data_IF_588697377743
#
_entry.id   IF_588697377743
#
_cell.length_a   1.000
_cell.length_b   1.000
_cell.length_c   1.000
_cell.angle_alpha   90.00
_cell.angle_beta   90.00
_cell.angle_gamma   90.00
#
_symmetry.space_group_name_H-M   'P 1'
#
loop_
_entity.id
_entity.type
_entity.pdbx_description
1 polymer ?
#
# COMPACT_ATOMS: atom_id res chain seq x y z
N UNK A 1 3.83 28.58 -16.31
CA UNK A 1 2.78 29.00 -15.13
C UNK A 1 3.41 28.68 -14.20
N UNK A 2 3.10 29.32 -12.84
CA UNK A 2 3.69 29.53 -11.59
C UNK A 2 2.65 28.43 -10.43
N UNK A 3 2.92 27.53 -10.02
CA UNK A 3 1.92 26.41 -9.27
C UNK A 3 2.49 26.73 -7.93
N UNK A 4 1.82 27.07 -7.06
CA UNK A 4 1.88 26.95 -5.51
C UNK A 4 1.55 25.72 -4.37
N UNK A 5 2.34 25.01 -3.92
CA UNK A 5 1.82 24.30 -3.19
C UNK A 5 1.72 24.65 -1.68
N UNK A 6 0.54 24.40 -1.03
CA UNK A 6 0.10 24.67 0.41
C UNK A 6 0.64 23.31 1.31
N UNK A 7 1.62 23.40 1.89
CA UNK A 7 1.68 21.51 2.27
C UNK A 7 2.87 20.84 1.93
N UNK A 8 3.53 21.75 0.77
CA UNK A 8 4.55 20.92 0.23
C UNK A 8 5.42 20.00 0.48
N UNK A 9 5.64 19.94 1.69
CA UNK A 9 7.03 19.12 2.05
C UNK A 9 6.09 17.49 2.90
N UNK A 10 4.73 17.69 2.34
CA UNK A 10 4.10 16.00 2.12
C UNK A 10 4.85 15.48 1.53
N UNK A 11 4.98 14.19 1.58
CA UNK A 11 5.30 12.88 0.54
C UNK A 11 4.73 13.15 -0.83
N UNK A 12 3.27 13.02 -0.93
CA UNK A 12 2.65 13.18 -2.15
C UNK A 12 2.98 14.77 -2.64
N UNK A 13 3.15 15.92 -1.98
CA UNK A 13 2.80 16.83 -2.43
C UNK A 13 4.07 17.46 -2.79
N UNK A 14 5.40 17.00 -2.21
CA UNK A 14 6.56 17.58 -3.04
C UNK A 14 6.66 16.35 -3.94
N UNK A 15 6.22 15.58 -4.36
CA UNK A 15 6.49 14.62 -6.02
C UNK A 15 5.68 14.93 -6.43
N UNK A 16 4.63 16.11 -6.40
CA UNK A 16 3.65 16.62 -7.47
C UNK A 16 4.32 18.13 -7.77
N UNK A 17 4.62 18.57 -6.83
CA UNK A 17 5.93 19.79 -6.53
C UNK A 17 7.29 19.21 -8.26
N UNK A 18 7.93 18.57 -7.65
CA UNK A 18 8.96 17.53 -8.61
C UNK A 18 8.42 17.36 -10.00
N UNK A 19 7.19 16.78 -10.31
CA UNK A 19 6.71 16.41 -11.69
C UNK A 19 6.50 18.06 -12.35
N UNK A 20 6.34 19.05 -11.74
CA UNK A 20 5.85 19.85 -11.91
C UNK A 20 7.25 20.87 -12.01
N UNK A 21 8.23 20.58 -11.38
CA UNK A 21 9.38 21.61 -11.87
C UNK A 21 10.03 20.73 -13.23
N UNK A 22 10.19 19.09 -13.18
CA UNK A 22 10.75 18.57 -14.44
C UNK A 22 10.00 18.56 -15.61
N UNK A 23 8.60 19.12 -15.79
CA UNK A 23 7.78 19.74 -16.60
C UNK A 23 8.01 21.29 -16.79
N UNK A 24 8.71 21.75 -16.29
CA UNK A 24 9.63 23.14 -16.32
C UNK A 24 8.36 24.36 -15.55
N UNK A 25 7.13 23.84 -15.21
CA UNK A 25 7.02 24.77 -14.69
C UNK A 25 7.54 26.16 -13.44
N UNK A 26 7.12 26.74 -12.93
CA UNK A 26 7.46 27.47 -11.79
C UNK A 26 6.88 26.89 -10.52
N UNK A 27 7.79 26.59 -9.34
CA UNK A 27 7.07 25.84 -8.29
C UNK A 27 7.65 26.88 -6.93
N UNK A 28 6.43 26.64 -6.29
CA UNK A 28 6.71 27.80 -5.06
C UNK A 28 5.95 27.27 -3.95
N UNK A 29 5.62 26.89 -2.74
CA UNK A 29 4.85 26.53 -1.36
C UNK A 29 5.84 26.68 -0.27
N UNK A 30 4.86 26.52 0.54
CA UNK A 30 4.52 26.51 1.84
C UNK A 30 4.54 25.03 2.60
N UNK A 31 5.21 25.15 3.91
CA UNK A 31 5.19 23.95 5.00
C UNK A 31 5.33 24.92 6.78
N UNK A 32 4.38 24.05 7.40
CA UNK A 32 4.59 24.32 8.89
C UNK A 32 5.87 24.12 9.17
N UNK A 33 6.83 22.58 8.80
CA UNK A 33 7.75 22.63 9.41
C UNK A 33 8.77 22.49 8.11
N UNK A 34 10.55 22.90 8.28
CA UNK A 34 11.14 22.04 7.18
C UNK A 34 11.55 20.91 7.36
N UNK A 35 12.27 20.29 6.43
CA UNK A 35 12.59 18.44 6.15
C UNK A 35 13.28 18.24 4.76
N UNK A 36 13.69 17.02 4.91
CA UNK A 36 14.87 16.73 4.06
C UNK A 36 13.91 16.62 2.42
N UNK A 37 12.69 16.93 2.54
CA UNK A 37 11.72 16.62 0.98
C UNK A 37 12.09 18.15 0.59
N UNK A 38 11.80 18.98 1.47
CA UNK A 38 11.95 20.81 1.33
C UNK A 38 13.11 21.09 0.92
N UNK A 39 14.41 20.07 1.85
CA UNK A 39 15.43 20.36 1.02
C UNK A 39 15.79 20.19 -0.51
N UNK A 40 15.55 19.13 -0.90
CA UNK A 40 15.20 18.33 -1.82
C UNK A 40 15.07 19.45 -3.26
N UNK A 41 13.60 19.63 -2.72
CA UNK A 41 12.75 20.74 -3.66
C UNK A 41 13.44 21.81 -4.34
N UNK A 42 13.66 22.68 -2.95
CA UNK A 42 15.03 23.95 -3.14
C UNK A 42 15.94 23.66 -4.10
N UNK A 43 16.58 22.60 -3.78
CA UNK A 43 18.06 22.22 -4.30
C UNK A 43 17.40 21.74 -6.18
N UNK A 44 16.22 21.38 -6.76
CA UNK A 44 15.67 21.60 -7.41
C UNK A 44 14.91 23.01 -7.96
N UNK A 45 15.34 23.98 -7.52
CA UNK A 45 14.85 25.37 -7.41
C UNK A 45 13.39 25.50 -7.24
N UNK A 46 12.89 25.01 -6.31
CA UNK A 46 11.84 25.17 -5.94
C UNK A 46 12.18 26.14 -5.14
N UNK A 47 10.90 27.45 -4.86
CA UNK A 47 10.88 28.41 -3.91
C UNK A 47 9.91 28.12 -2.56
N UNK A 48 10.72 27.52 -1.39
CA UNK A 48 9.57 27.07 -0.84
C UNK A 48 10.03 27.50 1.07
N UNK A 49 8.77 28.31 1.57
CA UNK A 49 8.47 28.93 2.86
C UNK A 49 8.59 28.13 4.26
N UNK A 50 8.71 27.94 5.20
CA UNK A 50 8.13 27.68 6.46
C UNK A 50 7.61 28.65 7.25
N UNK A 51 6.15 28.43 7.44
CA UNK A 51 4.98 29.20 7.75
C UNK A 51 4.08 29.60 6.60
N UNK A 52 3.08 29.15 6.72
CA UNK A 52 1.58 29.37 6.04
C UNK A 52 0.95 30.63 5.95
N UNK A 53 1.35 31.92 5.32
CA UNK A 53 1.17 33.18 5.39
C UNK A 53 0.66 33.81 4.41
N UNK A 54 -0.85 35.08 4.50
CA UNK A 54 -0.88 35.05 3.19
C UNK A 54 -0.03 35.92 2.31
N UNK A 55 1.01 36.48 2.33
CA UNK A 55 1.70 37.35 1.69
C UNK A 55 2.72 36.32 0.83
N UNK A 56 2.28 35.23 1.33
CA UNK A 56 3.40 33.85 0.37
C UNK A 56 2.43 33.85 -1.01
N UNK A 57 1.15 34.28 -0.82
CA UNK A 57 0.75 34.28 -2.27
C UNK A 57 0.29 35.53 -2.87
N UNK A 58 1.54 35.44 -4.01
CA UNK A 58 1.79 36.59 -4.94
C UNK A 58 0.96 36.64 -5.94
N UNK A 59 0.97 37.96 -6.61
CA UNK A 59 0.42 37.78 -7.60
C UNK A 59 0.89 37.44 -9.11
N UNK A 60 1.84 36.92 -8.86
CA UNK A 60 2.23 35.66 -10.46
C UNK A 60 1.80 34.21 -10.11
N UNK A 61 1.37 33.81 -9.15
CA UNK A 61 1.01 32.90 -9.06
C UNK A 61 -0.15 32.22 -9.92
N UNK A 62 -0.52 31.56 -10.52
CA UNK A 62 -1.60 30.98 -11.83
C UNK A 62 -2.39 29.74 -10.65
N UNK A 63 -1.84 29.28 -10.25
CA UNK A 63 -2.78 27.67 -9.52
C UNK A 63 -2.13 27.85 -8.43
N UNK A 64 -2.93 27.73 -7.23
CA UNK A 64 -2.58 26.64 -5.84
C UNK A 64 -3.21 25.23 -5.70
N UNK A 65 -2.05 24.33 -5.40
CA UNK A 65 -2.91 22.92 -4.71
C UNK A 65 -2.45 22.68 -3.48
N UNK A 66 -3.22 22.06 -2.93
CA UNK A 66 -3.46 22.30 -1.65
C UNK A 66 -4.04 20.66 -0.71
N UNK A 67 -3.49 20.64 0.12
CA UNK A 67 -4.11 18.77 0.80
C UNK A 67 -4.82 18.78 1.58
N UNK A 68 -5.61 17.72 1.68
CA UNK A 68 -6.98 17.70 2.29
C UNK A 68 -6.50 18.33 3.57
N UNK A 69 -5.21 18.14 4.32
CA UNK A 69 -5.30 18.83 5.61
C UNK A 69 -5.37 19.79 5.60
N UNK A 70 -5.39 20.59 4.64
CA UNK A 70 -5.08 21.93 5.10
C UNK A 70 -6.68 22.78 5.71
N UNK A 71 -6.93 23.60 6.08
CA UNK A 71 -8.11 23.79 7.01
C UNK A 71 -8.27 25.07 6.31
N UNK A 72 -9.99 25.01 6.05
CA UNK A 72 -10.37 26.61 5.68
C UNK A 72 -9.52 27.99 5.90
N UNK A 73 -9.42 27.69 7.47
CA UNK A 73 -8.89 28.75 8.07
C UNK A 73 -7.37 29.04 7.98
N UNK A 74 -7.00 28.57 6.64
CA UNK A 74 -5.46 28.64 6.73
C UNK A 74 -5.05 29.93 5.77
N UNK A 75 -4.49 30.75 5.71
CA UNK A 75 -4.19 32.11 5.45
C UNK A 75 -4.02 32.46 4.32
N UNK A 76 -2.83 31.07 3.64
CA UNK A 76 -2.73 31.36 2.34
C UNK A 76 -4.09 30.55 1.09
N UNK A 77 -4.56 29.91 1.67
CA UNK A 77 -5.91 29.03 0.60
C UNK A 77 -7.03 30.02 0.79
N UNK A 78 -7.25 31.10 2.23
CA UNK A 78 -8.28 32.52 2.22
C UNK A 78 -7.46 33.61 0.98
N UNK A 79 -6.03 33.72 1.30
CA UNK A 79 -5.75 34.92 -0.02
C UNK A 79 -5.95 34.16 -1.16
N UNK A 80 -5.58 32.75 -1.51
CA UNK A 80 -5.58 32.20 -2.69
C UNK A 80 -7.38 32.37 -3.54
N UNK A 81 -7.97 32.08 -2.46
CA UNK A 81 -9.44 32.15 -2.83
C UNK A 81 -9.84 33.93 -2.78
N UNK A 82 -9.72 34.49 -1.78
CA UNK A 82 -9.74 36.13 -2.31
C UNK A 82 -9.31 36.56 -3.72
N UNK A 83 -8.22 36.40 -4.16
CA UNK A 83 -7.29 36.50 -5.63
C UNK A 83 -8.37 35.57 -6.38
N UNK A 84 -9.27 34.93 -6.85
CA UNK A 84 -9.59 33.89 -7.54
C UNK A 84 -8.79 33.42 -8.20
N UNK A 85 -7.50 32.64 -7.16
CA UNK A 85 -6.76 31.94 -8.43
C UNK A 85 -7.34 30.64 -8.58
N UNK A 86 -6.91 29.88 -9.36
CA UNK A 86 -7.04 28.67 -9.31
C UNK A 86 -6.39 28.01 -8.50
N UNK A 87 -7.60 26.67 -7.58
CA UNK A 87 -7.38 26.29 -6.49
C UNK A 87 -7.95 24.86 -7.13
N UNK A 88 -7.11 23.51 -6.88
CA UNK A 88 -7.19 22.40 -6.87
C UNK A 88 -6.68 21.36 -6.05
N UNK A 89 -7.40 20.64 -4.95
CA UNK A 89 -7.06 19.53 -4.53
C UNK A 89 -5.60 18.88 -5.14
N UNK A 90 -4.71 17.82 -3.99
CA UNK A 90 -4.01 17.18 -4.37
C UNK A 90 -4.29 15.94 -5.27
N UNK A 91 -5.62 15.30 -4.63
CA UNK A 91 -6.29 13.97 -5.75
C UNK A 91 -6.54 14.33 -7.19
N UNK A 92 -7.31 15.21 -7.40
CA UNK A 92 -7.91 16.26 -8.39
C UNK A 92 -6.52 16.75 -9.39
N UNK A 93 -5.31 17.26 -9.04
CA UNK A 93 -4.31 17.78 -9.58
C UNK A 93 -2.97 16.51 -10.09
N UNK A 94 -3.07 15.30 -9.27
CA UNK A 94 -2.66 14.12 -9.73
C UNK A 94 -3.42 13.26 -10.84
N UNK A 95 -4.71 13.32 -10.85
CA UNK A 95 -5.32 12.99 -12.16
C UNK A 95 -5.44 13.28 -13.37
N UNK A 96 -5.28 15.24 -13.00
CA UNK A 96 -4.86 15.95 -14.12
C UNK A 96 -3.58 15.48 -14.65
N UNK A 97 -2.60 15.15 -13.92
CA UNK A 97 -0.84 14.72 -14.25
C UNK A 97 -1.05 13.64 -15.22
N UNK A 98 -1.88 12.71 -14.72
CA UNK A 98 -2.01 11.06 -15.16
C UNK A 98 -2.18 11.44 -16.91
N UNK A 99 -3.07 12.45 -17.35
CA UNK A 99 -4.05 12.62 -18.62
C UNK A 99 -2.17 12.95 -19.68
N UNK A 100 -1.87 13.37 -19.07
CA UNK A 100 -0.26 13.36 -19.89
C UNK A 100 0.75 12.28 -20.29
N UNK A 101 0.24 11.02 -18.99
CA UNK A 101 0.99 9.94 -19.83
C UNK A 101 0.24 8.90 -20.32
N UNK A 102 0.84 8.53 -21.35
CA UNK A 102 -0.01 7.44 -22.22
C UNK A 102 -0.38 6.41 -21.31
N UNK A 103 0.76 5.51 -20.86
CA UNK A 103 0.60 4.52 -19.53
C UNK A 103 0.64 4.56 -18.53
N UNK A 104 -0.32 5.26 -18.11
CA UNK A 104 -0.75 5.98 -16.60
C UNK A 104 -1.92 4.30 -15.85
N UNK A 105 -0.88 3.85 -14.78
CA UNK A 105 -0.72 2.55 -14.20
C UNK A 105 -1.38 3.06 -12.91
N UNK A 106 -2.92 2.70 -12.30
CA UNK A 106 -2.74 3.32 -10.86
C UNK A 106 -4.06 1.48 -10.23
N UNK A 107 -2.78 1.05 -9.06
CA UNK A 107 -3.36 -0.26 -8.45
C UNK A 107 -4.00 0.48 -7.14
N UNK A 108 -5.13 -0.70 -7.31
CA UNK A 108 -6.31 -0.26 -5.94
C UNK A 108 -6.28 -1.54 -5.65
N UNK A 109 -7.40 -1.60 -4.54
CA UNK A 109 -8.13 -2.84 -3.53
C UNK A 109 -7.43 -2.94 -2.42
N UNK A 110 -8.24 -3.39 -1.55
CA UNK A 110 -8.14 -3.08 0.04
C UNK A 110 -6.74 -3.24 0.29
N UNK A 111 -6.21 -4.64 0.02
CA UNK A 111 -5.02 -5.06 0.11
C UNK A 111 -3.83 -5.10 -0.97
N UNK A 112 -2.75 -5.26 -0.57
CA UNK A 112 -1.92 -5.14 -1.57
C UNK A 112 -1.05 -4.41 -2.90
N UNK A 113 -2.20 -3.03 -2.50
CA UNK A 113 -1.45 -1.99 -3.57
C UNK A 113 -0.23 -1.66 -3.54
N UNK A 114 0.59 -1.47 -2.29
CA UNK A 114 2.06 -1.16 -1.66
C UNK A 114 3.20 -2.59 -2.57
N UNK A 115 2.62 -3.47 -2.64
CA UNK A 115 3.29 -4.67 -2.50
C UNK A 115 2.87 -5.26 -4.62
N UNK A 116 1.79 -5.11 -4.94
CA UNK A 116 1.91 -4.84 -6.49
C UNK A 116 2.31 -3.58 -7.12
N UNK A 117 2.11 -2.19 -6.46
CA UNK A 117 3.14 -1.41 -6.92
C UNK A 117 4.58 -1.37 -6.98
N UNK A 118 4.69 -1.68 -6.33
CA UNK A 118 6.44 -1.97 -6.21
C UNK A 118 7.15 -3.31 -6.89
N UNK A 119 6.18 -4.14 -6.84
CA UNK A 119 6.37 -5.30 -8.00
C UNK A 119 6.37 -4.75 -9.68
N UNK A 120 5.83 -4.09 -10.07
CA UNK A 120 5.08 -3.24 -11.21
C UNK A 120 6.28 -2.02 -11.18
N UNK A 121 6.45 -1.64 -10.71
CA UNK A 121 7.89 -0.30 -10.72
C UNK A 121 9.24 -1.24 -10.56
N UNK A 122 9.33 -2.74 -10.04
CA UNK A 122 10.66 -3.23 -9.98
C UNK A 122 10.44 -3.62 -11.46
N UNK A 123 9.34 -4.37 -12.23
CA UNK A 123 9.91 -4.52 -13.70
C UNK A 123 9.78 -3.56 -14.43
N UNK A 124 9.19 -2.77 -14.68
CA UNK A 124 9.40 -1.29 -14.76
C UNK A 124 10.69 -0.65 -15.16
N UNK A 125 11.35 -0.74 -13.91
CA UNK A 125 12.78 -0.38 -13.65
C UNK A 125 13.77 -1.26 -14.41
N UNK A 126 13.90 -2.71 -14.19
CA UNK A 126 14.27 -3.56 -14.89
C UNK A 126 14.14 -3.60 -16.47
N UNK A 127 12.60 -3.16 -16.92
CA UNK A 127 12.66 -3.03 -18.23
C UNK A 127 13.39 -2.19 -19.29
N UNK A 128 13.92 -0.98 -18.20
CA UNK A 128 14.77 0.42 -18.84
C UNK A 128 13.67 1.53 -19.32
N UNK A 129 12.07 0.96 -18.28
CA UNK A 129 10.95 2.14 -18.58
C UNK A 129 11.16 3.31 -18.64
N UNK A 130 11.51 3.90 -17.53
CA UNK A 130 12.25 4.58 -17.19
C UNK A 130 10.71 5.53 -16.75
N UNK A 131 9.80 4.51 -15.71
CA UNK A 131 8.37 5.45 -14.94
C UNK A 131 8.70 6.30 -14.20
N UNK A 132 8.05 7.62 -14.01
CA UNK A 132 7.17 8.49 -12.95
C UNK A 132 6.78 7.38 -11.60
N UNK A 133 7.31 7.00 -10.74
CA UNK A 133 6.49 6.23 -9.90
C UNK A 133 6.14 6.62 -8.31
N UNK A 134 5.02 6.73 -8.05
CA UNK A 134 4.20 6.90 -6.90
C UNK A 134 3.67 5.75 -5.99
N UNK A 135 4.49 5.30 -4.75
CA UNK A 135 4.08 4.65 -3.60
C UNK A 135 3.52 5.02 -2.65
N UNK A 136 3.03 4.69 -1.52
CA UNK A 136 2.89 5.16 -0.61
C UNK A 136 3.90 4.40 0.67
N UNK A 137 4.81 3.40 0.22
CA UNK A 137 5.89 2.91 1.12
C UNK A 137 6.97 3.06 0.72
N UNK A 138 8.12 2.77 1.27
CA UNK A 138 9.35 3.09 0.79
C UNK A 138 9.62 2.18 0.17
N UNK A 139 10.31 2.25 -0.88
CA UNK A 139 10.76 0.93 -2.00
C UNK A 139 12.33 1.18 -2.15
N UNK A 140 13.07 0.31 -2.13
CA UNK A 140 14.30 0.66 -1.56
C UNK A 140 15.22 0.52 -3.18
N UNK A 141 14.45 -0.04 -4.44
CA UNK A 141 14.51 -0.27 -5.82
C UNK A 141 14.67 1.50 -6.37
N UNK A 142 13.72 2.09 -5.77
CA UNK A 142 13.61 3.45 -6.22
C UNK A 142 14.27 4.56 -5.33
N UNK A 143 14.97 4.18 -4.04
CA UNK A 143 15.71 5.18 -2.86
C UNK A 143 14.64 6.31 -1.89
N UNK A 144 13.26 5.66 -2.39
CA UNK A 144 12.01 6.06 -1.45
C UNK A 144 10.91 6.40 -2.09
N UNK A 145 10.09 6.94 -2.05
CA UNK A 145 8.41 6.75 -2.62
C UNK A 145 8.03 7.26 -3.64
N UNK A 146 9.38 7.63 -4.18
CA UNK A 146 8.92 8.91 -5.16
C UNK A 146 9.59 9.07 -6.08
N UNK A 147 9.58 8.87 -7.66
CA UNK A 147 11.07 9.26 -8.87
C UNK A 147 10.31 9.75 -9.68
N UNK A 148 11.17 10.43 -10.05
CA UNK A 148 10.19 10.35 -11.43
C UNK A 148 11.34 10.51 -12.57
N UNK A 149 10.57 9.94 -13.31
CA UNK A 149 10.72 9.24 -14.85
C UNK A 149 11.01 10.31 -16.15
N UNK A 150 11.46 9.75 -17.39
CA UNK A 150 11.59 10.86 -18.12
C UNK A 150 10.78 10.17 -19.31
N UNK A 151 9.67 9.20 -18.84
CA UNK A 151 9.17 8.50 -20.11
C UNK A 151 7.20 8.65 -19.92
N UNK A 152 6.40 7.88 -20.92
CA UNK A 152 5.07 7.99 -21.20
C UNK A 152 4.61 7.03 -19.54
N UNK A 153 5.49 6.43 -18.82
CA UNK A 153 5.06 5.55 -18.22
C UNK A 153 4.54 6.52 -16.84
N UNK A 154 3.25 6.32 -15.78
CA UNK A 154 3.07 6.67 -14.57
C UNK A 154 2.97 5.42 -14.02
N UNK A 155 3.32 5.20 -12.55
CA UNK A 155 2.64 4.09 -12.05
C UNK A 155 2.83 4.70 -10.40
N UNK A 156 0.86 4.40 -9.91
CA UNK A 156 0.50 4.95 -8.66
C UNK A 156 -0.11 4.07 -7.61
N UNK A 157 -0.33 3.91 -6.40
CA UNK A 157 -1.35 3.82 -5.87
C UNK A 157 -2.59 4.42 -5.89
N UNK A 158 -3.60 3.67 -5.87
CA UNK A 158 -4.82 4.16 -5.61
C UNK A 158 -5.16 4.21 -4.43
N UNK A 159 -6.06 4.91 -3.67
CA UNK A 159 -6.77 4.81 -2.35
C UNK A 159 -8.11 5.18 -2.52
N UNK A 160 -9.00 3.86 -2.77
CA UNK A 160 -10.43 4.27 -2.20
C UNK A 160 -10.86 5.02 -1.30
N UNK A 161 -10.32 5.16 -0.37
CA UNK A 161 -10.52 6.09 0.63
C UNK A 161 -11.08 7.46 0.18
N UNK A 162 -12.56 7.84 1.15
CA UNK A 162 -13.03 8.95 0.58
C UNK A 162 -13.25 9.40 -0.54
N UNK A 163 -12.84 8.26 -1.64
CA UNK A 163 -13.43 8.24 -2.78
C UNK A 163 -12.46 8.76 -4.13
N UNK A 164 -10.91 9.09 -3.04
CA UNK A 164 -9.81 9.83 -4.22
C UNK A 164 -9.21 9.47 -5.32
N UNK A 165 -9.50 7.92 -5.32
CA UNK A 165 -9.24 7.84 -6.90
C UNK A 165 -10.38 7.92 -7.88
N UNK A 166 -11.53 8.49 -7.57
CA UNK A 166 -12.26 8.53 -8.66
C UNK A 166 -12.14 10.06 -9.11
N UNK A 167 -10.71 10.66 -9.02
CA UNK A 167 -10.32 11.86 -9.53
C UNK A 167 -9.27 11.59 -10.37
N UNK A 168 -8.52 10.31 -10.49
CA UNK A 168 -7.24 10.00 -11.17
C UNK A 168 -8.35 9.80 -12.43
N UNK A 169 -7.38 9.84 -13.65
CA UNK A 169 -7.02 9.34 -15.21
C UNK A 169 -6.00 8.79 -15.63
N UNK A 170 -6.74 6.71 -15.11
CA UNK A 170 -5.97 6.09 -15.66
C UNK A 170 -6.12 5.40 -17.41
N UNK A 171 -5.03 4.77 -17.79
CA UNK A 171 -4.83 4.19 -18.69
C UNK A 171 -4.80 2.63 -18.61
N UNK A 172 -4.39 2.16 -17.06
CA UNK A 172 -4.75 0.98 -17.05
C UNK A 172 -4.74 0.80 -14.99
N UNK A 173 -5.81 0.19 -15.35
CA UNK A 173 -6.48 0.42 -13.48
C UNK A 173 -6.42 -1.26 -12.93
N UNK A 174 -5.56 -1.43 -11.96
CA UNK A 174 -5.47 -2.90 -10.98
C UNK A 174 -7.17 -3.07 -9.81
N UNK A 175 -7.56 -3.91 -10.04
CA UNK A 175 -8.23 -4.19 -8.29
C UNK A 175 -7.81 -5.82 -7.89
N UNK A 176 -7.03 -5.03 -6.80
CA UNK A 176 -6.70 -6.80 -6.19
C UNK A 176 -7.75 -7.20 -5.67
N UNK A 177 -8.29 -6.95 -4.65
CA UNK A 177 -9.51 -7.44 -3.49
C UNK A 177 -10.56 -6.69 -2.91
N UNK A 178 -11.72 -6.48 -2.95
CA UNK A 178 -12.27 -5.67 -2.29
C UNK A 178 -13.19 -6.06 -1.13
N UNK A 179 -12.57 -5.62 0.30
CA UNK A 179 -13.48 -5.99 1.52
C UNK A 179 -13.58 -4.63 2.50
N UNK A 180 -14.69 -4.97 3.46
CA UNK A 180 -14.96 -3.81 4.54
C UNK A 180 -14.04 -3.63 4.75
N UNK A 181 -13.51 -2.05 4.45
CA UNK A 181 -12.57 -0.98 5.26
C UNK A 181 -13.15 0.03 5.14
N UNK A 182 -12.35 1.24 5.90
CA UNK A 182 -12.98 2.66 5.39
C UNK A 182 -14.20 2.81 5.97
N UNK A 183 -15.27 2.31 7.32
CA UNK A 183 -16.22 2.49 7.48
C UNK A 183 -16.64 3.56 8.03
N UNK A 184 -15.79 4.54 8.90
CA UNK A 184 -15.85 5.50 9.09
C UNK A 184 -16.56 6.43 7.54
N UNK A 185 -16.28 6.20 6.50
CA UNK A 185 -16.84 6.45 5.27
C UNK A 185 -17.64 5.72 4.68
N UNK A 186 -17.01 4.48 3.99
CA UNK A 186 -18.45 4.06 3.69
C UNK A 186 -19.77 3.36 4.58
N UNK A 187 -21.08 3.13 3.88
CA UNK A 187 -21.78 2.59 4.69
C UNK A 187 -21.88 0.78 5.02
N UNK A 188 -20.70 0.55 3.84
CA UNK A 188 -20.58 -1.09 3.56
C UNK A 188 -20.27 -1.67 2.37
N UNK A 189 -19.98 -3.00 2.16
CA UNK A 189 -19.63 -3.25 1.13
C UNK A 189 -19.95 -3.24 -0.51
N UNK A 190 -21.64 -2.83 -0.06
CA UNK A 190 -22.44 -2.74 -1.68
C UNK A 190 -21.53 -1.40 -2.29
N UNK A 191 -21.49 -0.46 -1.31
CA UNK A 191 -20.99 1.06 -1.64
C UNK A 191 -19.51 1.22 -2.02
N UNK A 192 -18.51 0.16 -1.81
CA UNK A 192 -17.02 0.44 -2.03
C UNK A 192 -17.35 -0.31 -3.17
N UNK A 193 -17.37 -1.57 -3.65
CA UNK A 193 -18.46 -2.36 -4.83
C UNK A 193 -18.69 -0.68 -6.33
N UNK A 194 -19.54 -0.34 -5.73
CA UNK A 194 -19.96 0.78 -6.36
C UNK A 194 -19.32 1.93 -6.71
N UNK A 195 -17.88 2.36 -5.75
CA UNK A 195 -17.43 3.35 -5.97
C UNK A 195 -16.03 2.53 -6.83
N UNK A 196 -15.89 0.86 -6.70
CA UNK A 196 -14.64 0.35 -7.57
C UNK A 196 -15.33 0.27 -9.22
N UNK A 197 -16.20 0.03 -9.14
CA UNK A 197 -17.48 0.21 -10.28
C UNK A 197 -17.12 1.43 -10.90
N UNK A 198 -17.24 2.57 -10.40
CA UNK A 198 -17.01 4.11 -10.50
C UNK A 198 -15.44 4.24 -11.32
N UNK A 199 -15.06 3.76 -10.67
CA UNK A 199 -13.17 3.74 -11.32
C UNK A 199 -13.19 3.30 -12.15
N UNK A 200 -13.52 1.94 -12.87
CA UNK A 200 -13.48 1.31 -14.34
C UNK A 200 -13.53 1.97 -15.00
N UNK A 201 -14.76 2.57 -14.55
CA UNK A 201 -15.91 3.73 -15.55
C UNK A 201 -14.97 4.94 -16.13
N UNK A 202 -13.91 5.31 -15.45
CA UNK A 202 -12.57 6.31 -15.54
C UNK A 202 -11.75 5.94 -17.06
N UNK A 203 -11.62 4.37 -16.59
CA UNK A 203 -10.92 3.89 -18.24
C UNK A 203 -11.29 4.50 -19.18
N UNK A 204 -10.09 5.00 -20.46
CA UNK A 204 -10.79 4.97 -21.80
C UNK A 204 -10.88 3.27 -22.47
N UNK A 205 -11.90 3.52 -23.62
CA UNK A 205 -12.36 2.91 -24.34
C UNK A 205 -11.17 1.66 -24.61
N UNK A 206 -9.62 1.79 -24.84
CA UNK A 206 -8.90 1.26 -25.45
C UNK A 206 -8.09 0.93 -24.17
N UNK A 207 -8.32 1.59 -23.36
CA UNK A 207 -7.71 1.15 -21.63
C UNK A 207 -7.44 -0.27 -20.69
N UNK A 208 -7.23 -0.72 -20.01
CA UNK A 208 -7.46 -1.93 -19.57
C UNK A 208 -8.23 -1.98 -17.71
N UNK A 209 -9.27 -2.63 -18.07
CA UNK A 209 -9.10 -2.96 -16.01
C UNK A 209 -9.21 -3.97 -15.62
N UNK A 210 -7.95 -4.32 -14.71
CA UNK A 210 -7.33 -5.68 -14.26
C UNK A 210 -7.88 -6.06 -13.53
N UNK A 211 -8.74 -6.92 -12.83
CA UNK A 211 -9.82 -7.62 -11.77
C UNK A 211 -9.43 -8.85 -11.22
N UNK A 212 -9.00 -8.67 -9.87
CA UNK A 212 -8.99 -10.48 -9.35
C UNK A 212 -9.96 -11.36 -9.84
N UNK A 213 -10.07 -11.85 -10.39
CA UNK A 213 -11.71 -12.65 -10.53
C UNK A 213 -11.68 -14.03 -9.48
N UNK A 214 -10.97 -14.46 -8.80
CA UNK A 214 -11.37 -15.55 -7.97
C UNK A 214 -11.62 -14.55 -6.87
N UNK A 215 -11.90 -13.54 -6.68
CA UNK A 215 -12.54 -12.75 -5.08
C UNK A 215 -14.04 -12.26 -5.95
N UNK A 216 -14.83 -12.60 -4.68
CA UNK A 216 -16.59 -13.08 -5.12
C UNK A 216 -16.69 -11.04 -5.16
N UNK A 217 -16.31 -10.08 -4.56
CA UNK A 217 -16.58 -8.81 -4.38
C UNK A 217 -16.04 -7.95 -5.51
N UNK A 218 -15.46 -8.48 -6.57
CA UNK A 218 -15.12 -8.03 -7.77
C UNK A 218 -15.24 -8.19 -9.03
N UNK A 219 -16.37 -9.51 -8.92
CA UNK A 219 -17.09 -9.73 -9.96
C UNK A 219 -18.35 -8.65 -10.93
N UNK A 220 -18.79 -8.03 -10.11
CA UNK A 220 -19.60 -6.94 -10.47
C UNK A 220 -19.38 -5.60 -10.15
N UNK A 221 -18.15 -5.33 -10.47
CA UNK A 221 -17.46 -3.71 -10.36
C UNK A 221 -17.01 -3.42 -12.30
N UNK A 222 -17.77 -4.58 -12.88
CA UNK A 222 -17.62 -4.34 -14.48
C UNK A 222 -18.80 -3.62 -14.97
N UNK A 223 -19.91 -3.39 -14.24
CA UNK A 223 -20.78 -2.67 -14.97
C UNK A 223 -20.83 -1.58 -16.06
N UNK A 224 -20.86 -1.11 -16.84
CA UNK A 224 -20.67 -0.28 -17.82
C UNK A 224 -19.50 0.48 -18.13
N UNK A 225 -18.42 -0.69 -18.00
CA UNK A 225 -16.90 -0.21 -17.78
C UNK A 225 -16.66 -0.59 -19.73
N UNK A 226 -16.24 0.27 -19.96
CA UNK A 226 -15.75 0.34 -21.73
C UNK A 226 -14.61 -0.62 -22.07
N UNK A 227 -13.64 0.11 -21.14
CA UNK A 227 -12.53 -0.66 -21.46
C UNK A 227 -11.88 -2.30 -21.71
N UNK A 228 -11.18 -2.48 -21.74
CA UNK A 228 -10.72 -4.05 -22.09
C UNK A 228 -10.38 -4.59 -20.67
N UNK A 229 -11.45 -5.37 -19.96
CA UNK A 229 -11.51 -6.27 -18.93
C UNK A 229 -10.46 -7.76 -18.50
N UNK A 230 -9.99 -7.72 -18.18
CA UNK A 230 -8.98 -8.89 -17.84
C UNK A 230 -9.11 -9.43 -16.46
N UNK A 231 -9.25 -10.92 -16.69
CA UNK A 231 -8.91 -11.05 -14.83
C UNK A 231 -8.16 -12.36 -14.79
N UNK A 232 -7.73 -11.83 -13.64
CA UNK A 232 -6.66 -12.84 -13.07
C UNK A 232 -6.85 -13.51 -12.00
N UNK A 233 -6.57 -15.22 -11.54
CA UNK A 233 -6.74 -16.02 -10.40
C UNK A 233 -6.48 -17.72 -10.78
N UNK A 234 -6.82 -18.17 -10.12
CA UNK A 234 -6.56 -19.59 -10.25
C UNK A 234 -7.68 -20.26 -10.99
N UNK A 235 -9.14 -19.76 -11.11
CA UNK A 235 -10.02 -19.90 -11.63
C UNK A 235 -10.31 -20.22 -13.22
N UNK A 236 -9.85 -21.41 -14.36
CA UNK A 236 -9.98 -21.54 -15.17
C UNK A 236 -11.27 -20.50 -16.37
N UNK A 237 -11.86 -19.81 -15.74
CA UNK A 237 -12.27 -18.59 -16.48
C UNK A 237 -12.12 -17.41 -16.33
N UNK A 238 -10.51 -17.16 -15.78
CA UNK A 238 -9.58 -16.11 -15.54
C UNK A 238 -9.10 -15.79 -16.92
N UNK A 239 -8.59 -14.71 -17.46
CA UNK A 239 -7.74 -14.39 -18.75
C UNK A 239 -6.34 -14.93 -17.81
N UNK A 240 -5.87 -14.46 -17.22
CA UNK A 240 -4.25 -15.11 -16.51
C UNK A 240 -4.45 -16.07 -15.42
N UNK A 241 -4.55 -17.14 -15.87
CA UNK A 241 -4.72 -18.59 -15.01
C UNK A 241 -3.29 -18.86 -14.10
N UNK A 242 -3.65 -18.89 -12.79
CA UNK A 242 -2.37 -19.32 -12.01
C UNK A 242 -2.75 -20.91 -11.83
N UNK A 243 -1.74 -21.46 -12.11
CA UNK A 243 -1.39 -22.89 -11.68
C UNK A 243 0.30 -23.56 -10.93
N UNK A 244 0.09 -24.67 -10.59
CA UNK A 244 0.76 -25.08 -10.25
C UNK A 244 1.82 -24.49 -9.01
N UNK A 245 0.77 -23.78 -8.11
CA UNK A 245 1.78 -23.36 -7.00
C UNK A 245 2.65 -23.94 -6.30
N UNK A 246 3.56 -24.20 -5.92
CA UNK A 246 4.75 -24.41 -5.21
C UNK A 246 5.55 -23.69 -4.22
N UNK A 247 6.17 -24.30 -2.79
CA UNK A 247 7.29 -23.67 -2.68
C UNK A 247 8.32 -24.34 -2.46
N UNK A 248 9.91 -23.35 -2.61
CA UNK A 248 10.90 -23.64 -2.51
C UNK A 248 11.48 -24.32 -1.09
N UNK A 249 12.83 -24.42 -0.41
CA UNK A 249 13.05 -24.48 0.48
C UNK A 249 13.06 -23.53 1.69
N UNK A 250 13.24 -22.32 0.92
CA UNK A 250 13.24 -21.36 1.86
C UNK A 250 11.74 -20.46 1.92
N UNK A 251 10.71 -21.11 1.48
CA UNK A 251 9.03 -20.94 1.47
C UNK A 251 9.04 -19.68 0.09
N UNK A 252 9.33 -19.76 -0.52
CA UNK A 252 9.36 -18.63 -1.65
C UNK A 252 8.52 -19.17 -2.70
N UNK A 253 7.27 -18.70 -3.09
CA UNK A 253 6.48 -19.20 -4.25
C UNK A 253 7.04 -19.55 -5.76
N UNK A 254 6.37 -20.52 -6.11
CA UNK A 254 6.67 -20.72 -7.88
C UNK A 254 5.71 -21.09 -8.50
N UNK A 255 4.98 -20.07 -9.18
CA UNK A 255 3.41 -20.57 -10.01
C UNK A 255 3.91 -20.69 -11.85
N UNK A 256 2.94 -21.34 -11.98
CA UNK A 256 2.74 -21.38 -13.71
C UNK A 256 1.88 -20.28 -14.27
N UNK A 257 2.24 -19.89 -15.26
CA UNK A 257 0.46 -18.56 -15.73
C UNK A 257 0.76 -18.53 -16.97
N UNK A 258 -0.45 -19.02 -17.54
CA UNK A 258 -1.25 -18.64 -18.90
C UNK A 258 -1.77 -17.28 -19.02
N UNK A 259 -1.71 -16.81 -20.06
CA UNK A 259 -2.47 -15.87 -20.66
C UNK A 259 -3.23 -15.69 -22.12
N UNK A 260 -4.97 -15.82 -21.70
CA UNK A 260 -5.53 -15.75 -23.13
C UNK A 260 -5.16 -17.11 -23.79
N UNK A 261 -5.12 -17.77 -23.57
CA UNK A 261 -4.61 -19.43 -24.01
C UNK A 261 -3.41 -19.80 -23.84
N UNK A 262 -2.05 -18.62 -23.88
CA UNK A 262 -0.88 -19.09 -24.38
C UNK A 262 -0.34 -19.12 -22.43
N UNK A 263 0.55 -20.47 -23.07
CA UNK A 263 1.26 -20.76 -21.73
C UNK A 263 2.82 -19.58 -21.45
N UNK A 264 2.84 -18.63 -20.33
CA UNK A 264 4.08 -17.89 -20.19
C UNK A 264 4.99 -18.77 -19.79
N UNK A 265 4.76 -20.13 -19.15
CA UNK A 265 5.62 -20.38 -18.43
C UNK A 265 6.05 -20.11 -17.01
N UNK A 266 6.95 -21.03 -16.19
CA UNK A 266 6.98 -20.54 -14.52
C UNK A 266 7.40 -19.31 -14.34
N UNK A 267 6.96 -18.87 -12.84
CA UNK A 267 7.48 -17.41 -12.53
C UNK A 267 7.85 -17.83 -11.30
N UNK A 268 9.09 -17.27 -10.49
CA UNK A 268 9.85 -17.63 -9.23
C UNK A 268 9.93 -16.70 -8.50
N UNK A 269 9.18 -16.13 -7.39
CA UNK A 269 9.33 -15.12 -6.55
C UNK A 269 10.15 -15.44 -5.34
N UNK A 270 10.85 -14.06 -4.74
CA UNK A 270 11.76 -13.84 -3.74
C UNK A 270 10.86 -13.84 -2.53
N UNK A 271 9.70 -13.45 -2.50
CA UNK A 271 8.89 -13.28 -1.35
C UNK A 271 7.92 -14.39 -0.87
N UNK A 272 7.56 -14.02 0.23
CA UNK A 272 6.59 -15.05 0.69
C UNK A 272 5.02 -14.89 0.17
N UNK A 273 4.46 -16.19 0.40
CA UNK A 273 2.77 -16.04 0.13
C UNK A 273 2.40 -15.92 -0.99
N UNK A 274 0.63 -16.88 -1.22
CA UNK A 274 -0.20 -16.90 -1.81
C UNK A 274 -0.48 -15.49 -2.47
N UNK A 275 -0.72 -14.80 -1.32
CA UNK A 275 -1.42 -13.64 -1.76
C UNK A 275 -0.30 -12.75 -2.49
N UNK A 276 0.49 -13.08 -2.64
CA UNK A 276 2.35 -12.60 -3.37
C UNK A 276 1.74 -13.31 -4.69
N UNK A 277 1.17 -13.99 -4.74
CA UNK A 277 1.17 -14.92 -6.11
C UNK A 277 0.39 -13.92 -6.96
N UNK A 278 -0.74 -13.83 -6.39
CA UNK A 278 -2.08 -13.11 -6.80
C UNK A 278 -1.37 -11.80 -7.20
N UNK A 279 -0.76 -10.94 -6.44
CA UNK A 279 -0.02 -9.58 -6.24
C UNK A 279 0.62 -9.51 -8.12
N UNK A 280 1.83 -10.73 -7.51
CA UNK A 280 2.61 -10.37 -9.25
C UNK A 280 2.23 -10.98 -9.74
N UNK A 281 0.66 -11.57 -10.08
CA UNK A 281 -0.22 -11.95 -11.60
C UNK A 281 -0.53 -10.42 -12.02
N UNK A 282 -1.12 -9.99 -11.38
CA UNK A 282 -1.50 -8.55 -11.54
C UNK A 282 -1.00 -7.44 -12.20
N UNK A 283 0.70 -7.95 -11.34
CA UNK A 283 1.72 -6.72 -12.23
C UNK A 283 2.52 -7.53 -13.40
N UNK A 284 2.59 -8.44 -13.15
CA UNK A 284 2.93 -9.51 -14.50
C UNK A 284 2.17 -8.71 -15.57
N UNK A 285 0.54 -9.04 -15.69
CA UNK A 285 -0.46 -8.50 -16.46
C UNK A 285 -0.17 -7.19 -16.98
N UNK A 286 -0.25 -6.58 -15.95
CA UNK A 286 0.03 -5.08 -16.24
C UNK A 286 1.05 -4.41 -17.05
N UNK A 287 1.87 -5.29 -16.83
CA UNK A 287 3.30 -5.23 -17.53
C UNK A 287 3.42 -5.64 -19.21
N UNK A 288 2.85 -6.77 -18.95
CA UNK A 288 2.42 -7.49 -20.82
C UNK A 288 1.36 -6.54 -21.27
N UNK A 289 0.09 -5.90 -20.84
CA UNK A 289 -0.74 -4.79 -21.93
C UNK A 289 0.37 -3.47 -21.76
N UNK A 290 1.78 -3.25 -21.03
CA UNK A 290 2.25 -2.11 -21.50
C UNK A 290 3.78 -2.42 -22.31
N UNK A 291 3.54 -3.67 -23.32
CA UNK A 291 4.26 -4.08 -24.22
C UNK A 291 6.09 -4.22 -23.56
N UNK A 292 6.32 -5.06 -22.17
CA UNK A 292 7.09 -5.03 -21.90
C UNK A 292 7.21 -7.07 -22.10
N UNK A 293 8.48 -7.14 -22.58
CA UNK A 293 8.29 -8.59 -23.17
C UNK A 293 8.65 -9.78 -21.75
N UNK A 294 8.28 -10.75 -22.35
CA UNK A 294 7.57 -11.86 -20.89
C UNK A 294 9.14 -12.04 -20.18
N UNK A 295 10.14 -12.37 -20.92
CA UNK A 295 12.13 -12.51 -20.05
C UNK A 295 11.93 -11.35 -19.49
N UNK A 296 11.87 -10.79 -19.88
CA UNK A 296 12.50 -9.45 -18.87
C UNK A 296 11.39 -9.57 -17.53
N UNK A 297 9.88 -9.25 -18.25
CA UNK A 297 9.21 -9.44 -16.77
C UNK A 297 9.47 -10.39 -15.50
N UNK A 298 9.71 -11.74 -16.27
CA UNK A 298 10.46 -12.90 -15.15
C UNK A 298 11.96 -12.72 -14.69
N UNK A 299 12.34 -12.02 -15.00
CA UNK A 299 13.97 -11.27 -14.62
C UNK A 299 13.46 -10.24 -13.52
N UNK A 300 12.88 -9.21 -13.59
CA UNK A 300 11.93 -8.01 -12.88
C UNK A 300 11.29 -8.69 -11.93
N UNK A 301 10.24 -9.98 -12.09
CA UNK A 301 9.59 -9.95 -10.53
C UNK A 301 11.16 -11.41 -9.89
N UNK A 302 11.89 -11.91 -10.32
CA UNK A 302 12.45 -12.50 -9.72
C UNK A 302 13.58 -11.70 -8.75
N UNK A 303 13.62 -10.55 -9.24
CA UNK A 303 14.41 -9.36 -8.42
C UNK A 303 13.59 -8.94 -7.62
N UNK A 304 12.93 -8.62 -7.68
CA UNK A 304 11.63 -7.95 -6.47
C UNK A 304 11.93 -8.63 -4.86
N UNK A 305 12.02 -7.95 -3.96
CA UNK A 305 12.64 -8.35 -2.50
C UNK A 305 11.92 -8.29 -1.88
N UNK A 306 10.67 -7.40 -1.74
CA UNK A 306 9.58 -6.89 -1.22
C UNK A 306 9.94 -5.15 -0.90
N UNK A 307 8.96 -5.06 0.16
CA UNK A 307 9.06 -3.85 0.78
C UNK A 307 9.47 -3.55 2.62
N UNK A 308 9.95 -2.69 3.22
CA UNK A 308 9.88 -2.50 4.38
C UNK A 308 8.19 -2.97 5.31
N UNK A 309 8.60 -3.80 6.20
CA UNK A 309 7.30 -4.11 7.00
C UNK A 309 6.70 -5.01 6.00
N UNK A 310 6.80 -6.07 5.21
CA UNK A 310 5.75 -6.84 4.33
C UNK A 310 6.28 -8.26 4.51
N UNK A 311 6.40 -8.96 5.65
CA UNK A 311 7.13 -10.24 5.87
C UNK A 311 8.54 -9.56 5.76
N UNK A 312 9.38 -8.50 6.16
CA UNK A 312 10.41 -8.38 6.73
C UNK A 312 11.17 -9.31 7.28
N UNK A 313 11.96 -9.96 6.84
CA UNK A 313 12.97 -10.91 7.73
C UNK A 313 13.67 -10.02 8.22
N UNK A 314 13.75 -9.25 9.51
CA UNK A 314 14.69 -8.35 10.56
C UNK A 314 15.75 -9.19 11.08
N UNK A 315 15.94 -10.12 11.07
CA UNK A 315 17.17 -11.03 12.06
C UNK A 315 16.70 -12.03 12.58
N UNK A 316 17.44 -12.88 13.49
CA UNK A 316 17.68 -14.17 14.28
C UNK A 316 18.06 -13.49 15.90
N UNK A 317 17.03 -13.92 16.71
CA UNK A 317 17.35 -14.13 18.07
C UNK A 317 17.29 -15.45 18.51
N UNK A 318 18.42 -15.72 19.33
CA UNK A 318 19.51 -17.38 19.54
C UNK A 318 19.09 -18.08 18.93
N UNK A 319 18.73 -18.21 17.35
CA UNK A 319 18.07 -18.99 16.36
C UNK A 319 17.00 -18.74 15.81
N UNK A 320 15.91 -18.41 17.17
CA UNK A 320 14.68 -17.98 16.26
C UNK A 320 14.59 -16.82 15.07
N UNK A 321 13.57 -16.92 14.06
CA UNK A 321 13.42 -16.36 12.83
C UNK A 321 12.43 -14.68 13.71
N UNK A 322 13.08 -14.07 12.98
CA UNK A 322 12.15 -12.28 13.65
C UNK A 322 11.83 -11.91 12.32
N UNK A 323 10.51 -11.31 12.56
CA UNK A 323 9.56 -11.05 11.06
C UNK A 323 9.17 -9.78 11.16
N UNK A 324 9.03 -8.65 10.47
CA UNK A 324 7.98 -7.45 10.82
C UNK A 324 6.93 -7.42 9.84
N UNK A 325 5.69 -7.70 9.84
CA UNK A 325 4.52 -7.35 9.02
C UNK A 325 3.35 -6.19 9.55
N UNK A 326 3.00 -5.36 8.42
CA UNK A 326 2.70 -4.12 8.52
C UNK A 326 1.02 -5.09 9.13
N UNK A 327 0.55 -5.45 8.55
CA UNK A 327 -0.47 -7.12 8.83
C UNK A 327 -1.38 -6.39 10.34
N UNK A 328 -2.71 -5.92 9.67
CA UNK A 328 -3.14 -4.76 10.76
C UNK A 328 -4.82 -5.07 10.33
N UNK A 329 -5.54 -5.49 9.22
CA UNK A 329 -6.78 -6.14 9.46
C UNK A 329 -6.76 -7.70 9.08
N UNK A 330 -7.61 -7.79 9.72
CA UNK A 330 -7.89 -9.59 9.82
C UNK A 330 -7.19 -10.69 8.73
N UNK A 331 -7.56 -10.16 7.23
CA UNK A 331 -7.27 -10.69 5.75
C UNK A 331 -5.76 -11.10 5.97
N UNK A 332 -4.75 -9.81 6.11
CA UNK A 332 -3.86 -9.55 5.90
C UNK A 332 -2.72 -10.63 7.68
N UNK A 333 -3.36 -10.43 8.11
CA UNK A 333 -2.77 -11.58 9.44
C UNK A 333 -3.14 -12.66 8.66
N UNK A 334 -4.37 -12.96 8.51
CA UNK A 334 -4.60 -14.81 8.08
C UNK A 334 -3.54 -15.15 7.07
N UNK A 335 -3.25 -14.13 5.95
CA UNK A 335 -2.04 -14.22 4.97
C UNK A 335 -1.37 -14.64 5.23
N UNK A 336 -0.54 -13.72 6.67
CA UNK A 336 0.84 -13.70 6.84
C UNK A 336 1.30 -14.74 8.01
N UNK A 337 0.38 -15.32 8.84
CA UNK A 337 0.96 -16.64 9.14
C UNK A 337 0.19 -17.35 8.07
N UNK A 338 -0.57 -17.75 7.40
CA UNK A 338 -0.26 -19.06 6.62
C UNK A 338 0.82 -19.10 5.58
N UNK A 339 1.43 -17.91 4.99
CA UNK A 339 2.63 -17.67 4.53
C UNK A 339 4.24 -18.35 5.26
N UNK A 340 3.84 -18.08 6.98
CA UNK A 340 4.98 -18.42 7.92
C UNK A 340 4.68 -19.46 8.54
N UNK A 341 3.60 -20.28 7.69
CA UNK A 341 4.00 -21.61 7.92
C UNK A 341 4.43 -22.68 7.16
N UNK A 342 4.97 -22.06 6.08
CA UNK A 342 5.84 -22.90 4.82
C UNK A 342 7.34 -22.61 5.34
N UNK A 343 7.58 -21.40 6.49
CA UNK A 343 8.92 -22.26 6.86
C UNK A 343 9.20 -23.32 7.86
N UNK A 344 8.07 -23.45 8.45
CA UNK A 344 8.81 -25.05 8.46
C UNK A 344 9.05 -25.19 10.32
N UNK A 345 9.19 -23.66 11.29
CA UNK A 345 9.51 -23.66 12.09
C UNK A 345 8.64 -24.28 13.09
N UNK A 346 9.48 -24.41 14.74
CA UNK A 346 8.91 -25.05 15.75
C UNK A 346 7.97 -24.67 16.02
N UNK A 347 7.68 -23.04 17.10
CA UNK A 347 6.92 -22.39 16.99
C UNK A 347 6.61 -21.13 16.84
N UNK A 348 5.16 -20.46 16.47
CA UNK A 348 5.01 -19.14 15.48
C UNK A 348 4.29 -17.82 16.89
N UNK A 349 5.42 -17.27 17.00
CA UNK A 349 5.05 -16.53 17.94
C UNK A 349 4.76 -15.18 17.37
N UNK A 350 3.30 -14.53 17.82
CA UNK A 350 2.47 -13.39 17.38
C UNK A 350 2.24 -12.25 18.37
N UNK A 351 3.01 -11.35 17.83
CA UNK A 351 2.98 -10.15 18.53
C UNK A 351 2.12 -8.99 17.59
N UNK A 352 1.01 -8.94 18.34
CA UNK A 352 0.04 -8.31 18.05
C UNK A 352 -0.52 -6.62 18.00
N UNK A 353 -0.39 -5.97 17.65
CA UNK A 353 -0.98 -4.56 18.17
C UNK A 353 -2.37 -4.13 17.28
N UNK A 354 -3.28 -4.09 17.88
CA UNK A 354 -4.17 -3.16 16.73
C UNK A 354 -4.22 -2.20 16.77
N UNK A 355 -5.04 -1.73 15.62
CA UNK A 355 -4.73 -0.52 14.43
C UNK A 355 -5.72 0.50 15.04
N UNK A 356 -6.27 1.20 15.80
CA UNK A 356 -7.76 1.82 16.26
C UNK A 356 -8.28 1.60 16.69
N UNK A 357 -9.04 1.96 17.61
CA UNK A 357 -10.62 1.40 18.22
C UNK A 357 -11.33 1.39 17.12
N UNK A 358 -11.94 1.92 16.00
CA UNK A 358 -13.41 1.49 15.57
C UNK A 358 -12.89 0.65 14.57
N UNK A 359 -11.92 0.20 14.07
CA UNK A 359 -11.65 -1.24 13.01
C UNK A 359 -11.47 -1.87 14.22
N UNK A 360 -10.79 -2.21 15.62
CA UNK A 360 -10.81 -3.07 16.24
C UNK A 360 -12.20 -3.61 16.78
N UNK A 361 -13.46 -2.48 16.47
CA UNK A 361 -14.66 -2.74 17.50
C UNK A 361 -15.30 -3.66 15.94
N UNK A 362 -15.22 -2.66 15.00
CA UNK A 362 -16.42 -3.07 13.75
C UNK A 362 -15.85 -4.48 13.18
N UNK A 363 -14.31 -4.96 13.57
CA UNK A 363 -13.95 -6.38 13.08
C UNK A 363 -13.38 -7.31 14.22
N UNK A 364 -13.95 -7.31 15.07
CA UNK A 364 -13.91 -7.74 16.28
C UNK A 364 -13.90 -9.53 16.04
N UNK A 365 -15.12 -9.69 15.29
CA UNK A 365 -15.13 -11.00 15.55
C UNK A 365 -13.89 -11.68 14.24
N UNK A 366 -13.74 -11.24 13.08
CA UNK A 366 -12.71 -11.25 12.44
C UNK A 366 -11.42 -11.80 12.66
N UNK A 367 -10.86 -10.45 13.71
CA UNK A 367 -9.71 -10.64 14.57
C UNK A 367 -9.61 -11.57 15.24
N UNK A 368 -10.53 -12.16 16.04
CA UNK A 368 -10.92 -13.16 17.03
C UNK A 368 -10.79 -14.86 16.53
N UNK A 369 -10.78 -14.41 14.80
CA UNK A 369 -10.62 -15.78 14.28
C UNK A 369 -9.43 -15.71 13.08
N UNK A 370 -8.40 -14.43 13.51
CA UNK A 370 -7.25 -14.16 12.72
C UNK A 370 -6.03 -15.14 12.62
N UNK A 371 -5.84 -15.61 14.08
CA UNK A 371 -4.80 -16.18 14.43
C UNK A 371 -4.71 -17.46 14.60
N UNK A 372 -5.60 -18.52 14.14
CA UNK A 372 -5.49 -20.09 14.39
C UNK A 372 -4.09 -20.37 13.71
N UNK A 373 -3.46 -19.88 13.23
CA UNK A 373 -2.35 -20.39 12.56
C UNK A 373 -0.52 -20.28 13.68
N UNK A 374 -1.11 -19.30 14.27
CA UNK A 374 -0.14 -18.89 16.11
C UNK A 374 -0.09 -20.25 16.57
N UNK A 375 0.89 -20.30 17.53
CA UNK A 375 1.03 -21.24 18.82
C UNK A 375 0.99 -20.40 19.84
N UNK A 376 1.22 -19.02 19.88
CA UNK A 376 0.91 -18.02 20.76
C UNK A 376 0.92 -16.83 20.60
N UNK A 377 0.11 -16.02 21.04
CA UNK A 377 -0.20 -14.39 20.61
C UNK A 377 -0.11 -13.62 21.55
N UNK A 378 0.18 -12.84 21.40
CA UNK A 378 0.80 -11.42 21.98
C UNK A 378 0.18 -10.23 21.76
N UNK A 379 -1.02 -9.94 22.75
CA UNK A 379 -1.98 -9.03 22.22
C UNK A 379 -1.46 -7.07 22.91
N UNK A 380 -0.64 -6.37 22.24
CA UNK A 380 -0.48 -5.30 22.79
C UNK A 380 -1.11 -4.32 22.86
N UNK A 381 -1.77 -3.04 23.72
CA UNK A 381 -2.44 -1.61 23.32
C UNK A 381 -2.98 -1.54 22.33
N UNK A 382 -4.19 -1.36 22.20
CA UNK A 382 -4.77 -0.52 20.78
C UNK A 382 -4.01 0.76 20.89
N UNK A 383 -2.92 0.56 19.79
CA UNK A 383 -2.54 2.00 19.28
C UNK A 383 -3.55 2.69 18.55
N UNK A 384 -3.99 4.04 19.00
CA UNK A 384 -5.40 4.90 18.90
C UNK A 384 -5.18 5.30 17.59
N UNK A 385 -3.29 5.94 17.40
CA UNK A 385 -3.29 6.77 16.13
C UNK A 385 -4.07 8.20 15.96
N UNK A 386 -4.91 8.32 15.74
CA UNK A 386 -5.40 9.92 16.12
C UNK A 386 -6.94 9.76 16.68
N UNK A 387 -7.59 8.76 17.24
CA UNK A 387 -8.87 8.62 18.30
C UNK A 387 -8.71 8.53 19.56
N UNK A 388 -9.42 9.07 19.96
CA UNK A 388 -9.86 9.09 21.41
C UNK A 388 -10.33 7.86 22.10
N UNK A 389 -9.77 7.20 23.26
CA UNK A 389 -10.22 5.85 23.20
C UNK A 389 -11.76 6.19 23.54
N UNK A 390 -12.75 5.03 22.85
CA UNK A 390 -14.24 5.48 23.62
C UNK A 390 -14.72 4.35 24.59
N UNK A 391 -13.90 3.85 25.32
CA UNK A 391 -14.10 2.90 26.91
C UNK A 391 -14.81 1.91 26.17
N UNK A 392 -15.31 1.41 25.17
CA UNK A 392 -16.30 0.03 25.28
C UNK A 392 -15.20 -1.32 24.22
N UNK A 393 -13.93 -0.58 24.03
CA UNK A 393 -13.36 -1.94 23.16
C UNK A 393 -12.11 -1.71 23.75
N UNK A 394 -11.33 -2.28 24.04
CA UNK A 394 -9.91 -2.78 24.57
C UNK A 394 -9.31 -4.08 24.33
N UNK A 395 -8.16 -3.41 23.99
CA UNK A 395 -7.09 -5.36 24.14
C UNK A 395 -7.22 -6.84 24.47
N UNK A 396 -7.84 -7.10 26.26
CA UNK A 396 -8.23 -7.65 26.99
C UNK A 396 -9.08 -8.36 26.42
N UNK A 397 -10.56 -7.94 25.72
CA UNK A 397 -11.53 -8.39 25.10
C UNK A 397 -11.23 -8.84 24.12
N UNK A 398 -10.15 -8.55 23.04
CA UNK A 398 -9.67 -9.75 22.15
C UNK A 398 -9.24 -10.61 22.60
N UNK A 399 -8.13 -10.81 23.52
CA UNK A 399 -7.42 -11.71 24.08
C UNK A 399 -8.66 -12.76 24.82
N UNK A 400 -9.29 -12.27 25.38
CA UNK A 400 -11.23 -13.18 25.94
C UNK A 400 -11.37 -14.02 24.60
N UNK A 401 -12.08 -13.29 24.05
CA UNK A 401 -12.08 -13.61 22.39
C UNK A 401 -12.11 -15.12 21.51
N UNK A 402 -10.45 -14.40 21.78
CA UNK A 402 -9.52 -15.61 21.01
C UNK A 402 -9.08 -16.46 21.95
N UNK A 403 -8.94 -16.41 23.16
CA UNK A 403 -9.03 -17.76 24.17
C UNK A 403 -10.64 -18.71 23.93
N UNK A 404 -11.99 -17.96 23.77
CA UNK A 404 -13.05 -18.26 23.59
C UNK A 404 -12.91 -19.21 21.86
N UNK A 405 -11.93 -18.90 21.26
CA UNK A 405 -11.64 -19.24 19.45
C UNK A 405 -10.28 -20.56 19.88
N UNK A 406 -10.20 -20.81 20.77
CA UNK A 406 -8.66 -21.70 21.47
C UNK A 406 -7.81 -21.85 20.61
N UNK A 407 -7.59 -19.90 20.86
CA UNK A 407 -6.04 -19.55 20.27
C UNK A 407 -5.43 -19.03 21.83
N UNK A 408 -4.21 -19.92 21.97
CA UNK A 408 -3.42 -19.15 23.28
C UNK A 408 -2.91 -17.95 23.07
N UNK A 409 -3.43 -17.08 24.06
CA UNK A 409 -3.51 -15.72 23.92
C UNK A 409 -2.85 -15.13 24.89
N UNK A 410 -1.94 -13.80 25.50
CA UNK A 410 -1.53 -13.33 26.58
C UNK A 410 -2.09 -11.15 26.07
N UNK A 411 -2.47 -10.96 27.05
CA UNK A 411 -2.84 -9.31 26.74
C UNK A 411 -0.85 -9.06 27.85
N UNK A 412 -0.20 -7.86 26.91
CA UNK A 412 0.73 -7.49 27.80
C UNK A 412 0.70 -6.02 27.08
N UNK A 413 0.59 -4.71 28.39
CA UNK A 413 0.23 -3.72 27.40
C UNK A 413 1.54 -2.53 27.16
N UNK A 414 2.39 -2.88 27.29
CA UNK A 414 4.08 -2.46 26.79
C UNK A 414 4.82 -3.34 26.41
N UNK A 415 5.66 -2.70 25.52
CA UNK A 415 6.33 -3.52 24.31
C UNK A 415 7.71 -3.91 25.27
N UNK A 416 8.19 -3.43 26.59
CA UNK A 416 9.11 -3.70 27.24
C UNK A 416 8.56 -5.36 27.55
N UNK A 417 7.58 -5.41 28.36
CA UNK A 417 6.89 -6.67 29.26
C UNK A 417 6.89 -7.65 27.84
N UNK A 418 6.36 -7.21 26.72
CA UNK A 418 6.23 -8.40 25.70
C UNK A 418 7.62 -8.48 25.33
N UNK A 419 9.24 -7.74 25.27
CA UNK A 419 10.24 -7.90 24.70
C UNK A 419 10.72 -8.94 25.83
N UNK A 420 10.53 -8.91 27.29
CA UNK A 420 10.94 -9.01 28.60
C UNK A 420 10.56 -10.85 28.44
N UNK A 421 9.60 -10.92 28.10
CA UNK A 421 8.37 -12.08 28.06
C UNK A 421 8.94 -12.92 26.49
N UNK A 422 9.50 -12.73 25.94
CA UNK A 422 9.74 -13.52 24.52
C UNK A 422 11.44 -13.69 24.96
N UNK A 423 12.00 -12.75 25.41
CA UNK A 423 13.62 -13.01 25.98
C UNK A 423 13.63 -14.30 27.09
N UNK A 424 12.58 -14.55 27.79
CA UNK A 424 12.30 -15.83 28.69
C UNK A 424 11.64 -16.83 27.65
N UNK A 425 11.10 -17.01 26.79
CA UNK A 425 9.90 -18.13 26.21
C UNK A 425 10.51 -18.29 25.21
N UNK A 426 11.24 -17.69 23.93
CA UNK A 426 11.38 -18.05 22.61
C UNK A 426 12.82 -19.46 22.71
N UNK A 427 12.09 -20.12 22.11
CA UNK A 427 13.11 -21.23 21.95
C UNK A 427 14.38 -20.91 20.48
N UNK A 428 15.20 -21.56 20.34
CA UNK A 428 16.43 -21.88 18.69
C UNK A 428 15.17 -22.41 17.93
N UNK A 429 15.41 -22.10 16.94
CA UNK A 429 14.27 -22.34 15.27
C UNK A 429 12.71 -22.09 15.55
N UNK A 430 12.45 -21.18 16.66
CA UNK A 430 11.13 -20.56 16.72
C UNK A 430 11.22 -19.71 15.56
N UNK A 431 10.00 -18.91 15.59
CA UNK A 431 9.91 -17.61 14.94
C UNK A 431 8.98 -16.42 15.49
N UNK A 432 9.45 -15.23 15.57
CA UNK A 432 8.79 -14.25 16.24
C UNK A 432 8.27 -13.02 14.89
N UNK A 433 6.71 -12.62 15.21
CA UNK A 433 6.24 -12.26 13.83
C UNK A 433 5.45 -10.81 14.69
N UNK A 434 6.14 -9.86 14.61
CA UNK A 434 5.64 -8.48 14.65
C UNK A 434 3.94 -7.98 13.55
N UNK A 435 3.32 -8.01 14.07
CA UNK A 435 1.78 -7.67 13.42
C UNK A 435 1.16 -6.67 13.82
N UNK A 436 1.48 -5.39 12.95
CA UNK A 436 0.65 -4.15 13.10
C UNK A 436 1.05 -3.10 12.25
N UNK A 437 0.30 -2.36 11.74
CA UNK A 437 0.83 -0.79 10.92
C UNK A 437 1.20 0.12 12.04
N UNK A 438 1.25 0.20 13.65
CA UNK A 438 2.00 0.93 14.07
C UNK A 438 3.20 0.62 14.52
N UNK A 439 3.91 1.16 15.58
CA UNK A 439 4.90 1.42 16.27
C UNK A 439 5.16 -0.22 16.70
N UNK A 440 4.87 -1.16 16.76
CA UNK A 440 4.52 -2.97 16.77
C UNK A 440 6.33 -3.36 16.55
N UNK A 441 6.79 -2.96 15.56
CA UNK A 441 7.92 -3.28 14.62
C UNK A 441 9.25 -2.97 15.52
N UNK A 442 9.00 -2.24 16.63
CA UNK A 442 9.97 -1.99 17.58
C UNK A 442 10.54 -3.16 18.65
N UNK A 443 9.32 -3.90 18.86
CA UNK A 443 9.39 -5.15 19.75
C UNK A 443 10.25 -6.27 19.18
N UNK A 444 10.14 -6.50 17.70
CA UNK A 444 11.20 -6.84 16.84
C UNK A 444 12.77 -6.52 16.94
N UNK A 445 12.46 -5.22 17.03
CA UNK A 445 13.77 -4.70 16.99
C UNK A 445 14.64 -5.15 18.43
N UNK A 446 14.05 -4.74 19.41
CA UNK A 446 14.21 -4.54 20.93
C UNK A 446 14.50 -5.93 21.27
N UNK A 447 14.18 -6.81 20.42
CA UNK A 447 14.67 -8.29 20.52
C UNK A 447 15.80 -8.81 20.10
N UNK A 448 15.99 -7.86 18.70
CA UNK A 448 17.40 -8.63 18.04
C UNK A 448 18.54 -7.50 18.61
N UNK A 449 18.44 -6.01 19.34
CA UNK A 449 19.24 -5.47 20.18
C UNK A 449 19.71 -4.51 18.84
N UNK A 450 18.71 -3.86 17.56
CA UNK A 450 18.98 -3.14 17.05
C UNK A 450 18.02 -1.92 17.25
N UNK A 451 18.23 -0.38 17.02
CA UNK A 451 17.75 0.63 17.52
C UNK A 451 16.97 1.30 16.62
#
# INVERSE_FOLDING_TARGET
MNVHFIGIGGINMSALAEICINKGYKVTGSDMQDSYLIDHLRSLGAKVVIGQKKENITDDINMVIYTAAISNDNEEFQAAKKKNILMINRAAFLGQIMREYKNSIAVSGTHGKTSTTSMLSTIFNHAEKDPTILVGGNLSTIGGNVRIGNSEHFITEACEYVDSFLNFNPFISLVLNIEEDHLDYFSGLDEIKASFNKFGKLLPEDGFFIINGDSENTKDITFDVKASVIRFGQKDTNDAIISDISYDENGYARFNLKYKGAALGRFDLSIYGLHNVYNATAAIVAAIVSNIDIDTIKEGIKEYKGVGRRFEKKGEYKGALVIDDYAHHPTEIKATLASAKNLKKDKMWVVFQPHTYTRTKALFDEFSQAFHAADKVIVADIYAAREQDPGDINSKMLVESLYTNHVDAIYLPSFDDITNYLRENVGPNDMVITCGAGPIFKVGNSLLGIE
#
